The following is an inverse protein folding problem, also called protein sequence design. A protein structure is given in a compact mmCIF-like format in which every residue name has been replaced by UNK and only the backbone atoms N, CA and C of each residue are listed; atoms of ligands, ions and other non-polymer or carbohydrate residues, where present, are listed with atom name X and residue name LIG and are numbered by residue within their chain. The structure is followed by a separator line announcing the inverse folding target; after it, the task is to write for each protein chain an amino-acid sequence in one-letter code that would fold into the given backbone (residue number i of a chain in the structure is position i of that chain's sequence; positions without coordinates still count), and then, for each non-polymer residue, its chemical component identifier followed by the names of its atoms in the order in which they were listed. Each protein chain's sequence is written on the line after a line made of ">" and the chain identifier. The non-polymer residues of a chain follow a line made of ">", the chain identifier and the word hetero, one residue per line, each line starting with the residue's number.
data_IF_343812086762
#
_entry.id   IF_343812086762
#
_cell.length_a   1.000
_cell.length_b   1.000
_cell.length_c   1.000
_cell.angle_alpha   90.00
_cell.angle_beta   90.00
_cell.angle_gamma   90.00
#
_symmetry.space_group_name_H-M   'P 1'
#
loop_
_entity.id
_entity.type
_entity.pdbx_description
1 polymer ?
#
# COMPACT_ATOMS: atom_id res chain seq x y z
N UNK A 1 -16.05 -6.38 -3.25
CA UNK A 1 -14.75 -5.84 -4.07
C UNK A 1 -14.06 -7.40 -3.59
N UNK A 2 -13.26 -8.30 -4.42
CA UNK A 2 -12.44 -9.36 -3.65
C UNK A 2 -11.48 -8.84 -3.03
N UNK A 3 -11.37 -9.92 -1.41
CA UNK A 3 -10.29 -10.12 -0.35
C UNK A 3 -9.33 -9.87 -0.84
N UNK A 4 -8.70 -10.66 -2.36
CA UNK A 4 -7.71 -10.39 -2.81
C UNK A 4 -7.20 -9.39 -3.29
N UNK A 5 -7.56 -8.57 -3.67
CA UNK A 5 -6.76 -7.31 -3.99
C UNK A 5 -6.36 -6.30 -2.94
N UNK A 6 -6.68 -6.24 -1.83
CA UNK A 6 -6.35 -5.55 -0.47
C UNK A 6 -4.82 -6.14 -0.28
N UNK A 7 -5.04 -7.52 0.17
CA UNK A 7 -3.78 -8.35 0.21
C UNK A 7 -2.41 -8.30 -0.57
N UNK A 8 -3.19 -8.41 -1.99
CA UNK A 8 -2.26 -7.93 -3.25
C UNK A 8 -1.27 -6.33 -3.08
N UNK A 9 -2.64 -5.56 -2.83
CA UNK A 9 -1.27 -4.35 -2.96
C UNK A 9 -0.37 -4.14 -1.88
N UNK A 10 -0.91 -4.77 -0.34
CA UNK A 10 -0.26 -5.07 0.74
C UNK A 10 1.43 -5.54 0.52
N UNK A 11 0.78 -7.23 -0.33
CA UNK A 11 2.21 -7.62 -1.04
C UNK A 11 3.29 -7.06 -1.86
N UNK A 12 2.40 -6.10 -2.88
CA UNK A 12 3.11 -5.25 -3.41
C UNK A 12 4.21 -4.76 -3.32
N UNK A 13 3.61 -3.90 -2.45
CA UNK A 13 4.38 -2.52 -1.64
C UNK A 13 4.98 -3.12 -0.57
N UNK A 14 5.20 -4.17 0.41
CA UNK A 14 5.91 -5.17 1.05
C UNK A 14 7.50 -5.11 -0.47
N UNK A 15 7.44 -5.68 -1.03
CA UNK A 15 8.13 -6.62 -2.54
C UNK A 15 8.64 -4.88 -2.40
N UNK A 16 7.91 -4.43 -3.42
CA UNK A 16 8.97 -3.08 -3.58
C UNK A 16 9.58 -2.25 -2.10
N UNK A 17 9.29 -2.21 -1.04
CA UNK A 17 10.11 -2.08 -0.20
C UNK A 17 11.16 -2.62 0.02
N UNK A 18 11.76 -4.11 0.01
CA UNK A 18 12.67 -5.11 0.20
C UNK A 18 13.44 -4.53 -1.06
N UNK A 19 13.05 -4.38 -2.12
CA UNK A 19 13.81 -3.96 -3.71
C UNK A 19 14.75 -2.58 -3.26
N UNK A 20 13.94 -1.92 -2.95
CA UNK A 20 14.50 -0.64 -2.73
C UNK A 20 15.64 -0.68 -1.61
N UNK A 21 15.73 -1.69 -0.30
CA UNK A 21 16.35 -1.70 0.65
C UNK A 21 17.57 -2.56 -0.29
N UNK A 22 17.86 -3.18 -1.02
CA UNK A 22 19.01 -3.74 -1.85
C UNK A 22 19.09 -2.25 -2.57
N UNK A 23 18.51 -2.03 -3.14
CA UNK A 23 18.99 -0.63 -4.28
C UNK A 23 19.53 0.05 -3.39
N UNK A 24 19.58 0.42 -2.76
CA UNK A 24 20.18 1.94 -1.36
C UNK A 24 21.24 1.04 -0.93
N UNK A 25 21.86 -0.04 -1.72
CA UNK A 25 23.23 -0.68 -0.95
C UNK A 25 24.12 0.00 -1.84
N UNK A 26 23.79 0.09 -3.24
CA UNK A 26 24.64 -0.07 -4.10
C UNK A 26 24.27 2.06 -4.41
N UNK A 27 23.51 2.44 -3.86
CA UNK A 27 23.11 3.81 -4.52
C UNK A 27 22.47 4.65 -3.26
N UNK A 28 23.90 5.41 -2.66
CA UNK A 28 23.45 6.21 -1.75
C UNK A 28 23.77 7.89 -1.47
N UNK A 29 23.78 8.11 -2.75
CA UNK A 29 23.44 9.54 -3.09
C UNK A 29 22.24 10.36 -2.48
N UNK A 30 22.40 11.91 -2.63
CA UNK A 30 21.67 12.68 -2.68
C UNK A 30 20.31 12.25 -3.10
N UNK A 31 20.24 12.05 -4.50
CA UNK A 31 19.36 11.48 -5.11
C UNK A 31 18.17 10.11 -4.75
N UNK A 32 19.00 9.08 -4.32
CA UNK A 32 18.98 8.27 -3.31
C UNK A 32 17.86 8.63 -2.20
N UNK A 33 18.35 9.73 -1.97
CA UNK A 33 17.79 10.24 -0.46
C UNK A 33 16.29 10.85 -0.40
N UNK A 34 16.71 11.93 -1.96
CA UNK A 34 14.87 12.54 -2.27
C UNK A 34 14.44 11.34 -2.77
N UNK A 35 14.46 10.44 -3.68
CA UNK A 35 13.63 9.43 -3.76
C UNK A 35 13.15 8.68 -2.72
N UNK A 36 13.46 8.26 -1.84
CA UNK A 36 13.11 7.56 -0.83
C UNK A 36 12.13 8.61 0.05
N UNK A 37 12.25 9.98 0.01
CA UNK A 37 11.59 10.54 0.93
C UNK A 37 10.19 11.33 0.15
N UNK A 38 10.66 11.63 -1.40
CA UNK A 38 9.89 12.04 -1.97
C UNK A 38 8.50 11.01 -2.77
N UNK A 39 9.05 10.19 -2.79
CA UNK A 39 8.06 8.93 -3.62
C UNK A 39 8.29 7.57 -2.82
N UNK A 40 8.69 7.14 -1.99
CA UNK A 40 8.48 6.03 -1.67
C UNK A 40 7.61 6.15 -0.30
N UNK A 41 7.81 7.38 0.81
CA UNK A 41 7.07 7.25 1.45
C UNK A 41 5.80 8.21 1.41
N UNK A 42 5.75 8.69 0.16
CA UNK A 42 4.45 9.19 -0.44
C UNK A 42 3.46 8.04 -0.66
N UNK A 43 4.31 7.06 -2.03
CA UNK A 43 3.45 5.94 -2.15
C UNK A 43 3.15 5.12 -1.12
N UNK A 44 3.83 5.04 0.31
CA UNK A 44 3.26 3.93 1.45
C UNK A 44 2.02 4.85 2.12
N UNK A 45 2.34 5.90 2.20
CA UNK A 45 0.92 7.00 3.01
C UNK A 45 -0.08 6.58 2.00
N UNK A 46 -0.16 6.96 0.64
CA UNK A 46 -1.26 6.58 -0.30
C UNK A 46 -1.58 5.45 -0.31
N UNK A 47 -0.52 4.03 -0.31
CA UNK A 47 -1.27 2.48 0.12
C UNK A 47 -1.90 2.72 1.67
N UNK A 48 -1.50 2.81 2.48
CA UNK A 48 -2.29 2.51 3.85
C UNK A 48 -3.01 3.04 3.56
N UNK A 49 -3.73 4.40 3.34
CA UNK A 49 -5.13 5.10 3.23
C UNK A 49 -5.48 4.59 2.13
N UNK A 50 -5.26 4.15 0.60
CA UNK A 50 -6.23 3.21 0.18
C UNK A 50 -6.64 1.84 1.29
N UNK A 51 -6.10 0.94 2.04
CA UNK A 51 -6.12 -0.18 2.20
C UNK A 51 -7.21 0.51 3.12
N UNK A 52 -6.95 1.51 4.21
CA UNK A 52 -8.14 1.68 5.33
C UNK A 52 -9.73 2.03 4.51
N UNK A 53 -9.22 2.75 2.98
CA UNK A 53 -10.84 2.97 2.80
C UNK A 53 -11.56 1.43 1.86
N UNK A 54 -10.14 0.36 1.63
CA UNK A 54 -11.21 -0.54 1.10
C UNK A 54 -11.93 -1.07 2.00
N UNK A 55 -11.39 -1.15 3.05
CA UNK A 55 -11.40 -1.99 4.41
C UNK A 55 -13.06 -1.08 5.24
N UNK A 56 -13.59 0.15 4.84
CA UNK A 56 -14.32 0.91 5.02
C UNK A 56 -15.77 0.06 4.00
N UNK A 57 -14.91 0.32 2.97
CA UNK A 57 -16.43 0.31 1.77
C UNK A 57 -16.47 -1.75 2.40
N UNK A 58 -15.67 -2.60 2.37
CA UNK A 58 -16.36 -3.79 2.69
C UNK A 58 -16.97 -4.08 3.82
N UNK A 59 -16.90 -3.37 5.13
CA UNK A 59 -17.80 -2.87 5.90
C UNK A 59 -19.28 -2.71 5.77
N UNK A 60 -18.83 -1.50 4.75
CA UNK A 60 -20.42 -1.28 4.04
C UNK A 60 -21.21 -1.73 3.25
N UNK A 61 -20.49 -2.73 2.39
CA UNK A 61 -21.31 -3.91 1.74
C UNK A 61 -21.72 -4.46 2.29
N UNK A 62 -21.06 -5.63 3.59
CA UNK A 62 -20.99 -6.14 4.36
C UNK A 62 -22.60 -5.92 5.13
N UNK A 63 -22.12 -4.83 5.59
CA UNK A 63 -24.05 -4.15 6.29
C UNK A 63 -24.99 -4.26 5.24
N UNK A 64 -24.94 -3.43 4.20
CA UNK A 64 -25.79 -3.63 3.07
C UNK A 64 -26.49 -4.92 2.84
N UNK A 65 -25.80 -6.33 2.42
CA UNK A 65 -25.67 -7.80 2.34
C UNK A 65 -26.65 -8.31 3.63
N UNK A 66 -26.59 -7.88 5.12
CA UNK A 66 -26.93 -7.99 5.95
C UNK A 66 -28.54 -7.05 6.56
N UNK A 67 -28.29 -6.15 6.07
CA UNK A 67 -30.32 -5.92 6.05
C UNK A 67 -30.84 -5.94 5.15
N UNK A 68 -30.76 -6.47 3.81
CA UNK A 68 -31.00 -7.54 2.40
C UNK A 68 -31.60 -9.08 2.79
N UNK A 69 -31.11 -9.40 3.78
CA UNK A 69 -31.08 -11.14 4.22
C UNK A 69 -32.41 -10.90 5.00
#
# INVERSE_FOLDING_TARGET
>A
MTPGTKNRLLGLTKELAADWAVTKDAWRDAKAREFEQQYLHELQAAVNAAVAHLDALERVLQQIREDCE
#
